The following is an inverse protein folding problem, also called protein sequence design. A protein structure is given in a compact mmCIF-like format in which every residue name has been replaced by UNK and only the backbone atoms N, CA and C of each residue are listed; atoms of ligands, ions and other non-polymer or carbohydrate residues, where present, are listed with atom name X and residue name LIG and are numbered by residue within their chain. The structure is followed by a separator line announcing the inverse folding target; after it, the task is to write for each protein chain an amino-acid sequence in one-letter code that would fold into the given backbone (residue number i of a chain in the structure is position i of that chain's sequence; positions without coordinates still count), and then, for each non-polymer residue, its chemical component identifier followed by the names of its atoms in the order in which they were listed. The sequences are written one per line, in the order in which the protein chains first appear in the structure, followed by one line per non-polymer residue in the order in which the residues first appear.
data_IF_221572185766
#
_entry.id   IF_221572185766
#
_cell.length_a   1.000
_cell.length_b   1.000
_cell.length_c   1.000
_cell.angle_alpha   90.00
_cell.angle_beta   90.00
_cell.angle_gamma   90.00
#
_symmetry.space_group_name_H-M   'P 1'
#
loop_
_entity.id
_entity.type
_entity.pdbx_description
1 polymer ?
#
# COMPACT_ATOMS: atom_id res chain seq x y z
N UNK A 1 -4.82 35.35 2.25
CA UNK A 1 -5.70 34.19 2.44
C UNK A 1 -5.48 33.19 1.19
N UNK A 2 -4.59 33.92 -0.11
CA UNK A 2 -4.73 33.01 -1.09
C UNK A 2 -3.08 32.25 0.11
N UNK A 3 -2.47 33.32 0.07
CA UNK A 3 -1.28 32.43 1.95
C UNK A 3 -1.25 31.38 2.72
N UNK A 4 -3.15 31.98 2.92
CA UNK A 4 -3.02 30.94 4.46
C UNK A 4 -3.73 29.74 3.62
N UNK A 5 -4.06 29.24 2.53
CA UNK A 5 -4.37 28.00 2.01
C UNK A 5 -3.38 27.28 1.43
N UNK A 6 -2.48 28.63 0.75
CA UNK A 6 -1.45 28.11 0.34
C UNK A 6 -0.43 27.52 1.37
N UNK A 7 -0.86 28.19 2.72
CA UNK A 7 0.37 27.86 3.78
C UNK A 7 -0.11 26.12 4.61
N UNK A 8 -1.49 25.97 3.94
CA UNK A 8 -2.44 25.24 4.13
C UNK A 8 -1.74 23.66 3.52
N UNK A 9 -2.02 24.04 2.35
CA UNK A 9 -1.58 23.04 1.30
C UNK A 9 0.25 22.98 1.02
N UNK A 10 0.51 23.62 1.17
CA UNK A 10 2.73 24.00 1.45
C UNK A 10 2.29 23.32 2.75
N UNK A 11 2.29 23.71 3.88
CA UNK A 11 2.52 22.50 5.02
C UNK A 11 1.77 21.05 4.95
N UNK A 12 0.61 20.93 3.99
CA UNK A 12 0.17 19.39 4.09
C UNK A 12 1.47 19.11 2.66
N UNK A 13 2.07 20.28 1.71
CA UNK A 13 2.91 19.34 1.00
C UNK A 13 4.52 19.82 1.39
N UNK A 14 4.58 20.53 2.32
CA UNK A 14 6.42 21.43 2.54
C UNK A 14 6.52 19.80 3.64
N UNK A 15 5.55 19.07 4.19
CA UNK A 15 6.11 18.03 5.09
C UNK A 15 6.55 17.23 4.27
N UNK A 16 6.34 17.05 2.85
CA UNK A 16 7.18 16.23 1.89
C UNK A 16 8.86 16.06 0.97
N UNK A 17 8.90 17.36 1.53
CA UNK A 17 10.92 17.36 0.74
C UNK A 17 11.63 16.46 1.09
N UNK A 18 11.23 15.49 2.14
CA UNK A 18 12.32 14.47 2.39
C UNK A 18 11.49 12.77 2.69
N UNK A 19 10.06 12.94 2.75
CA UNK A 19 9.45 11.45 2.98
C UNK A 19 9.74 10.60 1.46
N UNK A 20 10.63 10.12 1.73
CA UNK A 20 10.60 8.77 0.65
C UNK A 20 9.32 8.09 1.01
N UNK A 21 8.03 7.80 -0.05
CA UNK A 21 7.57 7.05 0.18
C UNK A 21 8.13 6.02 0.74
N UNK A 22 7.78 5.42 2.51
CA UNK A 22 8.09 4.63 3.45
C UNK A 22 7.19 3.24 2.77
N UNK A 23 8.09 2.74 1.47
CA UNK A 23 7.93 1.10 0.89
C UNK A 23 8.14 0.64 2.15
N UNK A 24 6.65 0.09 2.85
CA UNK A 24 6.48 -0.39 4.11
C UNK A 24 7.39 -1.73 3.28
N UNK A 25 8.58 -2.14 4.34
CA UNK A 25 9.30 -3.00 3.96
C UNK A 25 8.99 -4.57 4.23
N UNK A 26 7.59 -4.76 3.55
CA UNK A 26 7.33 -6.03 3.63
C UNK A 26 7.78 -7.58 3.52
N UNK A 27 8.33 -8.37 4.26
CA UNK A 27 8.41 -9.71 3.72
C UNK A 27 7.13 -10.96 3.94
N UNK A 28 7.40 -11.70 3.17
CA UNK A 28 6.55 -13.04 3.20
C UNK A 28 7.40 -14.46 3.90
N UNK A 29 7.02 -14.77 5.04
CA UNK A 29 7.25 -16.06 5.37
C UNK A 29 6.40 -17.35 5.43
N UNK A 30 6.89 -18.73 4.53
CA UNK A 30 5.62 -19.57 4.83
C UNK A 30 6.28 -20.84 5.07
N UNK A 31 5.21 -20.92 6.03
CA UNK A 31 6.30 -22.33 7.09
C UNK A 31 4.90 -23.42 7.10
N UNK A 32 5.70 -24.70 6.85
CA UNK A 32 5.07 -25.73 6.44
C UNK A 32 5.79 -26.81 7.50
N UNK A 33 4.98 -27.60 8.09
CA UNK A 33 5.24 -28.64 9.37
C UNK A 33 4.68 -29.80 9.19
N UNK A 34 5.69 -30.80 8.81
CA UNK A 34 5.81 -32.11 8.51
C UNK A 34 5.19 -33.01 9.71
N UNK A 35 4.96 -34.19 9.38
CA UNK A 35 4.98 -35.12 10.31
C UNK A 35 5.98 -35.70 11.17
N UNK A 36 7.01 -35.78 10.48
CA UNK A 36 8.57 -35.62 10.82
C UNK A 36 9.18 -34.74 11.82
N UNK A 37 8.57 -33.47 12.18
CA UNK A 37 8.82 -32.87 12.84
C UNK A 37 10.56 -31.82 12.22
N UNK A 38 10.01 -31.86 10.85
CA UNK A 38 10.58 -30.59 10.08
C UNK A 38 9.95 -29.36 9.62
N UNK A 39 10.64 -28.38 9.77
CA UNK A 39 9.90 -27.02 9.82
C UNK A 39 10.37 -26.68 8.72
N UNK A 40 9.34 -26.73 7.52
CA UNK A 40 10.25 -25.78 6.43
C UNK A 40 9.41 -24.43 6.22
N UNK A 41 10.45 -23.34 6.21
CA UNK A 41 10.65 -21.95 6.64
C UNK A 41 10.71 -21.38 5.09
N UNK A 42 9.83 -20.95 3.93
CA UNK A 42 10.03 -20.09 3.14
C UNK A 42 9.94 -19.13 3.21
N UNK A 43 11.11 -18.10 2.86
CA UNK A 43 11.19 -16.48 2.89
C UNK A 43 11.37 -15.74 1.50
N UNK A 44 10.21 -14.97 1.21
CA UNK A 44 10.46 -14.12 0.62
C UNK A 44 10.76 -12.79 0.66
N UNK A 45 12.15 -12.12 0.43
CA UNK A 45 12.47 -10.69 0.49
C UNK A 45 12.65 -9.92 -1.08
N UNK A 46 12.10 -8.39 -1.36
CA UNK A 46 12.62 -8.06 -2.46
C UNK A 46 14.11 -8.48 -2.65
N UNK A 47 14.66 -8.15 -3.64
CA UNK A 47 15.78 -8.11 -4.25
C UNK A 47 16.66 -6.80 -3.81
N UNK A 48 15.89 -5.78 -4.15
CA UNK A 48 16.76 -4.30 -3.07
C UNK A 48 16.69 -4.39 -2.21
N UNK A 49 15.96 -5.27 -1.19
CA UNK A 49 15.89 -5.65 0.24
C UNK A 49 16.77 -6.36 0.66
N UNK A 50 17.47 -7.20 0.09
CA UNK A 50 18.47 -8.17 -0.16
C UNK A 50 19.82 -7.86 -0.27
N UNK A 51 19.54 -7.02 -1.26
CA UNK A 51 20.95 -6.22 -1.37
C UNK A 51 21.90 -5.26 -0.86
N UNK A 52 20.21 -4.66 0.49
CA UNK A 52 20.88 -4.00 1.30
C UNK A 52 21.14 -4.42 2.36
N UNK A 53 20.74 -5.45 3.05
CA UNK A 53 20.97 -6.41 4.05
C UNK A 53 22.02 -7.26 3.56
N UNK A 54 22.45 -8.02 2.67
CA UNK A 54 23.76 -8.81 2.35
C UNK A 54 24.95 -7.84 1.78
N UNK A 55 24.67 -6.64 1.50
CA UNK A 55 25.86 -5.62 1.08
C UNK A 55 25.87 -6.31 -0.27
N UNK A 56 25.00 -6.86 -1.31
CA UNK A 56 24.84 -7.67 -2.36
C UNK A 56 24.69 -6.47 -3.97
N UNK A 57 24.36 -7.23 -4.87
CA UNK A 57 23.93 -6.32 -5.87
C UNK A 57 23.02 -7.41 -6.94
N UNK A 58 22.56 -8.12 -6.45
CA UNK A 58 21.43 -8.99 -6.81
C UNK A 58 20.48 -8.71 -8.13
N UNK A 59 19.41 -7.19 -7.41
CA UNK A 59 18.88 -6.48 -8.11
C UNK A 59 19.26 -5.75 -8.98
N UNK A 60 18.37 -5.91 -10.20
CA UNK A 60 19.02 -4.90 -11.02
C UNK A 60 17.78 -3.59 -11.44
N UNK A 61 17.78 -2.66 -11.14
CA UNK A 61 16.96 -1.80 -10.95
C UNK A 61 16.45 -0.98 -12.37
N UNK A 62 17.30 -1.00 -13.55
CA UNK A 62 17.13 -1.28 -14.69
C UNK A 62 15.90 -1.73 -15.56
N UNK A 63 16.00 -2.99 -15.14
CA UNK A 63 15.00 -4.40 -15.62
C UNK A 63 13.61 -4.81 -14.12
N UNK A 64 14.25 -4.34 -12.74
CA UNK A 64 13.68 -4.09 -12.03
C UNK A 64 12.95 -5.75 -11.53
N UNK A 65 14.31 -6.48 -12.23
CA UNK A 65 14.72 -8.27 -11.85
C UNK A 65 16.20 -8.39 -10.60
N UNK A 66 15.77 -9.29 -10.27
CA UNK A 66 16.68 -10.42 -10.03
C UNK A 66 17.19 -10.99 -10.48
N UNK A 67 18.90 -11.22 -11.11
CA UNK A 67 19.95 -11.33 -11.51
C UNK A 67 20.20 -12.95 -11.36
N UNK A 68 19.66 -14.03 -12.16
CA UNK A 68 20.12 -15.22 -11.24
C UNK A 68 21.73 -15.57 -11.06
N UNK A 69 22.61 -15.51 -11.80
CA UNK A 69 23.80 -15.58 -11.99
C UNK A 69 24.38 -14.60 -10.83
N UNK A 70 24.19 -13.35 -10.27
CA UNK A 70 24.70 -12.63 -9.80
C UNK A 70 23.74 -13.03 -7.87
N UNK A 71 22.88 -13.81 -8.01
CA UNK A 71 22.46 -14.42 -6.93
C UNK A 71 22.82 -15.70 -6.69
N UNK A 72 23.35 -15.94 -7.38
CA UNK A 72 24.00 -17.89 -6.81
C UNK A 72 25.06 -17.43 -6.20
N UNK A 73 25.67 -16.41 -6.71
CA UNK A 73 27.65 -15.95 -6.41
C UNK A 73 27.04 -14.96 -5.11
N UNK A 74 25.83 -14.82 -4.35
CA UNK A 74 25.45 -14.00 -3.53
C UNK A 74 25.06 -15.30 -2.80
N UNK A 75 24.34 -16.07 -2.74
CA UNK A 75 23.25 -16.75 -2.46
C UNK A 75 23.97 -17.39 -0.89
N UNK A 76 25.51 -17.49 -0.24
CA UNK A 76 25.76 -18.01 0.76
C UNK A 76 25.80 -16.61 2.05
N UNK A 77 26.00 -15.56 1.76
CA UNK A 77 25.49 -14.24 1.96
C UNK A 77 24.13 -14.07 2.33
N UNK A 78 23.57 -14.17 1.77
CA UNK A 78 22.08 -14.15 1.50
C UNK A 78 21.06 -15.04 2.82
N UNK A 79 21.88 -16.26 2.43
CA UNK A 79 21.10 -17.43 3.53
C UNK A 79 21.79 -17.38 4.57
N UNK A 80 23.11 -16.97 4.67
CA UNK A 80 23.75 -16.78 6.86
C UNK A 80 23.04 -15.35 7.08
N UNK A 81 22.61 -14.33 6.58
CA UNK A 81 21.87 -13.54 7.09
C UNK A 81 20.29 -13.62 7.22
N UNK A 82 19.30 -14.45 6.44
CA UNK A 82 18.28 -15.24 6.98
C UNK A 82 18.27 -16.17 7.88
N UNK A 83 19.16 -17.11 7.94
CA UNK A 83 19.41 -17.86 9.03
C UNK A 83 19.92 -17.18 10.49
N UNK A 84 20.70 -16.05 9.84
CA UNK A 84 21.34 -15.17 11.80
C UNK A 84 20.21 -14.63 12.15
N UNK A 85 18.62 -14.29 11.08
CA UNK A 85 17.91 -13.54 11.85
C UNK A 85 16.21 -14.45 11.90
N UNK A 86 16.30 -15.30 11.38
CA UNK A 86 15.28 -16.38 11.98
C UNK A 86 15.66 -17.73 13.04
N UNK A 87 14.55 -18.30 13.13
CA UNK A 87 14.75 -19.31 13.92
C UNK A 87 13.35 -19.99 14.81
N UNK A 88 13.29 -21.58 14.56
CA UNK A 88 12.20 -22.15 15.05
C UNK A 88 12.73 -22.90 16.41
N UNK A 89 12.22 -22.30 17.40
CA UNK A 89 11.98 -23.19 19.07
C UNK A 89 11.06 -23.77 19.90
N UNK A 90 11.41 -24.21 20.86
CA UNK A 90 10.45 -25.47 21.36
C UNK A 90 9.68 -23.59 22.90
N UNK A 91 8.69 -24.60 23.14
CA UNK A 91 8.25 -24.09 24.45
C UNK A 91 9.90 -23.72 25.49
N UNK A 92 10.39 -24.71 25.79
CA UNK A 92 11.67 -24.92 26.59
C UNK A 92 12.76 -23.78 25.75
N UNK A 93 12.15 -22.67 25.12
CA UNK A 93 13.23 -22.10 24.45
C UNK A 93 14.54 -23.00 23.64
N UNK A 94 14.59 -23.93 23.57
CA UNK A 94 15.52 -24.91 22.88
C UNK A 94 15.41 -24.87 20.99
N UNK A 95 16.13 -24.16 20.64
CA UNK A 95 16.09 -24.24 19.16
C UNK A 95 16.73 -25.38 18.23
N UNK A 96 15.36 -25.48 17.31
CA UNK A 96 15.73 -26.56 16.83
C UNK A 96 16.79 -26.69 15.37
N UNK A 97 17.40 -27.48 14.71
CA UNK A 97 18.33 -27.44 13.84
C UNK A 97 18.30 -26.93 12.72
N UNK A 98 18.93 -25.91 11.72
CA UNK A 98 18.86 -25.88 10.42
C UNK A 98 19.26 -26.73 9.96
N UNK A 99 18.89 -26.64 8.85
CA UNK A 99 19.22 -28.14 7.24
C UNK A 99 19.93 -26.88 6.61
N UNK A 100 20.30 -27.73 4.90
CA UNK A 100 20.85 -27.06 3.95
C UNK A 100 19.98 -26.10 3.26
N UNK A 101 19.91 -24.66 3.26
CA UNK A 101 19.25 -24.18 2.85
C UNK A 101 19.35 -23.55 1.41
N UNK A 102 18.38 -23.42 1.06
CA UNK A 102 18.07 -22.96 -1.09
C UNK A 102 18.03 -21.98 -1.05
N UNK A 103 18.54 -21.12 -2.02
CA UNK A 103 18.12 -19.68 -2.49
C UNK A 103 17.54 -20.06 -4.05
N UNK A 104 16.32 -19.44 -4.35
CA UNK A 104 15.75 -19.05 -5.72
C UNK A 104 15.30 -17.41 -5.95
N UNK A 105 15.42 -16.95 -7.08
CA UNK A 105 14.69 -16.14 -8.08
C UNK A 105 13.36 -16.08 -7.73
N UNK A 106 12.83 -14.80 -7.57
CA UNK A 106 11.38 -14.90 -8.31
C UNK A 106 11.20 -13.79 -8.42
N UNK A 107 10.69 -13.51 -9.63
CA UNK A 107 10.80 -12.42 -10.21
C UNK A 107 11.78 -10.97 -9.84
N UNK A 108 11.07 -10.01 -8.79
CA UNK A 108 12.01 -8.84 -8.53
C UNK A 108 12.35 -9.18 -6.76
N UNK A 109 12.11 -10.52 -6.10
CA UNK A 109 12.42 -10.96 -5.02
C UNK A 109 13.60 -12.45 -4.94
N UNK A 110 13.89 -12.54 -3.89
CA UNK A 110 14.33 -13.31 -3.55
C UNK A 110 13.85 -14.39 -2.34
N UNK A 111 13.40 -15.86 -2.64
CA UNK A 111 13.07 -16.89 -1.76
C UNK A 111 14.41 -17.88 -1.16
N UNK A 112 14.17 -17.67 0.18
CA UNK A 112 15.20 -18.56 1.06
C UNK A 112 14.68 -19.50 1.33
N UNK A 113 14.52 -20.49 1.42
CA UNK A 113 14.08 -22.09 1.96
C UNK A 113 15.35 -22.74 3.05
N UNK A 114 14.74 -22.97 4.16
CA UNK A 114 15.76 -23.25 5.20
C UNK A 114 14.40 -24.42 6.19
N UNK A 115 14.76 -25.78 6.00
CA UNK A 115 14.60 -26.59 6.75
C UNK A 115 14.55 -26.64 8.10
N UNK A 116 14.37 -26.74 8.79
CA UNK A 116 14.44 -26.65 10.53
C UNK A 116 14.07 -27.94 10.96
N UNK A 117 15.25 -29.12 11.81
CA UNK A 117 14.53 -30.08 12.42
C UNK A 117 14.01 -29.97 14.00
N UNK A 118 13.20 -30.66 14.25
CA UNK A 118 12.63 -30.21 15.12
C UNK A 118 12.40 -31.50 16.42
N UNK A 119 13.28 -32.41 15.93
CA UNK A 119 13.07 -33.77 16.50
C UNK A 119 13.86 -33.44 18.09
N UNK A 120 12.40 -33.95 19.03
CA UNK A 120 13.21 -33.89 20.58
C UNK A 120 13.16 -32.05 20.81
N UNK A 121 12.76 -31.40 20.04
CA UNK A 121 12.07 -30.14 20.72
C UNK A 121 10.95 -29.92 21.06
N UNK A 122 10.45 -29.42 22.17
CA UNK A 122 9.18 -29.39 22.89
C UNK A 122 8.27 -28.47 22.19
N UNK A 123 6.88 -29.01 22.19
CA UNK A 123 5.76 -28.42 21.76
C UNK A 123 5.30 -26.97 22.92
N UNK A 124 4.83 -26.02 22.27
CA UNK A 124 4.04 -25.63 21.09
C UNK A 124 5.51 -25.01 20.37
N UNK A 125 6.14 -25.56 19.31
CA UNK A 125 7.10 -24.85 18.60
C UNK A 125 6.44 -23.18 18.23
N UNK A 126 7.32 -22.15 18.03
CA UNK A 126 7.43 -20.66 17.56
C UNK A 126 8.46 -20.34 16.68
N UNK A 127 7.85 -19.67 15.89
CA UNK A 127 9.00 -19.06 14.67
C UNK A 127 9.35 -17.93 15.51
N UNK A 128 10.47 -17.36 15.67
CA UNK A 128 11.25 -16.20 15.55
C UNK A 128 11.51 -15.68 14.29
N UNK A 129 11.56 -14.16 13.86
CA UNK A 129 12.21 -13.14 12.76
C UNK A 129 12.35 -12.10 13.29
N UNK A 130 13.76 -11.70 12.95
CA UNK A 130 13.80 -10.29 12.53
C UNK A 130 14.41 -9.55 10.89
N UNK A 131 13.91 -10.35 10.56
CA UNK A 131 14.42 -10.16 9.19
C UNK A 131 14.25 -8.94 8.92
N UNK A 132 14.79 -8.12 7.80
CA UNK A 132 15.07 -6.19 7.69
C UNK A 132 14.36 -5.43 9.11
N UNK A 133 14.37 -6.06 10.24
CA UNK A 133 13.98 -5.05 11.59
C UNK A 133 15.02 -4.33 11.92
N UNK A 134 16.60 -4.58 11.61
CA UNK A 134 18.10 -4.75 12.05
C UNK A 134 18.32 -3.32 10.99
N UNK A 135 17.52 -3.13 9.57
CA UNK A 135 17.81 -2.01 9.36
C UNK A 135 16.69 -1.15 8.43
N UNK A 136 15.43 -1.73 9.25
CA UNK A 136 13.97 -0.83 9.07
C UNK A 136 13.36 -1.00 9.95
N UNK A 137 13.33 -0.31 10.77
CA UNK A 137 12.35 -0.51 12.20
C UNK A 137 10.91 -0.80 11.58
N UNK A 138 10.56 0.12 10.51
CA UNK A 138 9.18 -0.43 10.38
C UNK A 138 8.53 -1.94 9.70
N UNK A 139 10.01 -2.42 9.20
CA UNK A 139 9.37 -3.48 8.57
C UNK A 139 8.95 -4.85 9.16
N UNK A 140 8.39 -5.41 8.35
CA UNK A 140 6.51 -6.19 8.83
C UNK A 140 7.00 -7.57 8.20
N UNK A 141 6.66 -8.12 8.82
CA UNK A 141 6.87 -10.11 7.81
C UNK A 141 5.42 -10.79 8.48
N UNK A 142 4.94 -11.11 7.00
CA UNK A 142 4.07 -12.14 6.97
C UNK A 142 3.98 -13.26 7.32
N UNK A 143 3.69 -13.80 8.01
CA UNK A 143 3.48 -15.21 8.16
C UNK A 143 2.59 -16.31 7.94
N UNK A 144 3.04 -16.80 6.81
CA UNK A 144 1.27 -18.21 6.45
C UNK A 144 1.67 -19.31 7.27
N UNK A 145 1.18 -19.90 7.99
CA UNK A 145 1.59 -21.39 8.74
C UNK A 145 0.45 -22.24 8.29
N UNK A 146 1.17 -23.19 7.48
CA UNK A 146 0.05 -24.41 7.03
C UNK A 146 0.19 -24.35 5.32
N UNK A 147 -0.32 -24.88 5.15
CA UNK A 147 -0.92 -25.22 3.23
C UNK A 147 -2.17 -25.08 3.26
N UNK A 148 -2.20 -24.49 1.55
CA UNK A 148 -3.55 -23.75 1.36
C UNK A 148 -4.58 -22.81 1.50
N UNK A 149 -5.85 -22.97 1.29
CA UNK A 149 -6.70 -21.95 1.72
C UNK A 149 -6.63 -21.72 3.13
N UNK A 150 -6.50 -22.79 4.60
CA UNK A 150 -6.37 -23.14 5.68
C UNK A 150 -4.94 -22.38 6.06
N UNK A 151 -4.04 -22.02 5.87
CA UNK A 151 -3.16 -21.67 6.00
C UNK A 151 -3.55 -20.40 7.84
N UNK A 152 -2.78 -20.35 8.58
CA UNK A 152 -3.00 -19.10 9.51
C UNK A 152 -1.87 -18.49 9.15
N UNK A 153 -2.60 -17.01 9.42
CA UNK A 153 -1.61 -15.58 9.24
C UNK A 153 -1.17 -15.21 10.32
N UNK A 154 0.21 -14.70 10.69
CA UNK A 154 0.32 -13.81 11.79
C UNK A 154 1.27 -12.82 11.19
N UNK A 155 1.22 -11.73 12.06
CA UNK A 155 2.66 -10.45 11.28
C UNK A 155 3.70 -10.40 12.53
N UNK A 156 4.69 -10.54 11.88
CA UNK A 156 5.94 -10.16 13.08
C UNK A 156 6.21 -8.66 12.33
N UNK A 157 6.98 -7.66 13.96
CA UNK A 157 7.17 -6.73 14.06
C UNK A 157 8.34 -6.19 14.51
N UNK A 158 8.87 -5.35 14.91
CA UNK A 158 10.12 -5.14 15.53
C UNK A 158 9.76 -5.28 17.02
N UNK A 159 8.26 -5.03 17.33
CA UNK A 159 7.62 -5.05 18.46
C UNK A 159 7.22 -6.62 19.17
N UNK A 160 6.66 -7.41 18.16
CA UNK A 160 6.69 -8.70 18.22
C UNK A 160 7.30 -9.48 17.09
N UNK A 161 8.47 -10.27 17.50
CA UNK A 161 9.32 -11.20 16.76
C UNK A 161 9.01 -12.31 16.57
N UNK A 162 7.88 -13.07 17.27
CA UNK A 162 7.72 -14.44 17.46
C UNK A 162 6.21 -14.72 17.36
N UNK A 163 5.93 -15.81 16.79
CA UNK A 163 4.81 -16.24 16.73
C UNK A 163 4.74 -17.97 17.03
N UNK A 164 3.32 -18.53 17.40
CA UNK A 164 3.46 -20.04 17.48
C UNK A 164 3.21 -20.76 16.41
N UNK A 165 3.86 -22.04 15.90
CA UNK A 165 3.47 -23.09 14.91
C UNK A 165 2.61 -23.77 15.22
N UNK A 166 1.25 -23.42 16.09
CA UNK A 166 0.24 -24.39 16.60
C UNK A 166 -1.00 -24.22 15.22
N UNK A 167 -0.89 -25.27 15.14
CA UNK A 167 -2.07 -25.23 13.91
C UNK A 167 -3.20 -24.27 13.60
N UNK A 168 -3.48 -23.56 12.97
CA UNK A 168 -3.77 -22.30 13.07
C UNK A 168 -5.41 -22.43 13.90
N UNK A 169 -5.08 -21.21 14.50
CA UNK A 169 -6.49 -20.43 14.71
C UNK A 169 -6.48 -19.53 13.70
N UNK A 170 -7.49 -19.76 12.60
CA UNK A 170 -7.66 -18.96 11.52
C UNK A 170 -7.79 -17.26 12.02
N UNK A 171 -7.32 -16.66 11.16
CA UNK A 171 -7.73 -15.18 12.32
C UNK A 171 -9.12 -15.34 12.25
N UNK A 172 -9.21 -14.47 13.72
CA UNK A 172 -10.73 -14.31 13.70
C UNK A 172 -11.39 -13.58 12.81
N UNK A 173 -12.43 -13.54 11.78
CA UNK A 173 -12.79 -13.15 10.47
C UNK A 173 -12.95 -11.36 11.20
N UNK A 174 -13.23 -11.10 12.42
CA UNK A 174 -13.13 -9.91 13.10
C UNK A 174 -11.68 -9.09 12.96
N UNK A 175 -10.81 -9.63 13.18
CA UNK A 175 -9.71 -9.09 13.32
C UNK A 175 -9.00 -8.78 11.80
N UNK A 176 -9.37 -9.38 11.24
CA UNK A 176 -9.12 -9.67 9.40
C UNK A 176 -9.90 -8.32 9.21
N UNK A 177 -11.22 -8.13 9.22
CA UNK A 177 -11.99 -6.90 8.83
C UNK A 177 -11.16 -5.70 9.74
N UNK A 178 -11.13 -6.01 10.77
CA UNK A 178 -10.69 -4.49 11.58
C UNK A 178 -9.38 -3.77 11.17
N UNK A 179 -8.53 -5.01 10.63
CA UNK A 179 -7.07 -4.40 10.44
C UNK A 179 -7.19 -3.66 8.66
N UNK A 180 -8.06 -4.47 7.65
CA UNK A 180 -8.07 -4.08 6.60
C UNK A 180 -9.14 -2.48 6.49
N UNK A 181 -10.32 -2.79 7.53
CA UNK A 181 -10.85 -1.37 7.66
C UNK A 181 -10.26 -0.23 8.03
N UNK A 182 -8.97 -0.59 8.79
CA UNK A 182 -7.84 0.92 9.48
C UNK A 182 -6.82 0.71 8.32
N UNK A 183 -6.44 -0.11 7.75
CA UNK A 183 -5.42 -0.11 6.59
C UNK A 183 -6.29 0.35 5.07
N UNK A 184 -7.33 0.02 4.87
CA UNK A 184 -8.51 1.38 3.96
C UNK A 184 -8.81 2.73 3.77
N UNK A 185 -8.89 2.91 5.66
CA UNK A 185 -8.95 4.61 5.80
C UNK A 185 -7.12 5.06 5.78
N UNK A 186 -5.82 4.40 6.00
CA UNK A 186 -4.74 4.67 6.30
C UNK A 186 -4.45 5.05 4.78
N UNK A 187 -5.05 4.50 3.45
CA UNK A 187 -4.47 4.16 2.38
C UNK A 187 -4.73 5.68 1.55
N UNK A 188 -5.67 6.40 1.85
CA UNK A 188 -5.93 7.73 1.52
C UNK A 188 -4.80 8.58 2.08
N UNK A 189 -4.52 8.86 3.57
CA UNK A 189 -3.77 9.91 3.70
C UNK A 189 -2.57 9.78 3.60
N UNK A 190 -1.99 8.17 3.26
CA UNK A 190 -0.65 8.39 2.72
C UNK A 190 -0.55 8.21 1.23
N UNK A 191 -1.58 8.50 0.78
CA UNK A 191 -1.63 8.57 -0.55
C UNK A 191 -1.77 9.23 -1.16
N UNK A 192 -0.41 10.42 -1.51
CA UNK A 192 -0.45 11.86 -1.57
C UNK A 192 -1.65 12.23 -3.59
N UNK A 193 -1.35 11.12 -4.44
CA UNK A 193 -2.42 10.75 -5.48
C UNK A 193 -3.49 11.49 -5.36
N UNK A 194 -3.92 10.25 -4.16
CA UNK A 194 -5.45 10.18 -3.60
C UNK A 194 -6.33 11.42 -3.07
N UNK A 195 -4.81 12.02 -2.40
CA UNK A 195 -5.12 13.72 -1.95
C UNK A 195 -5.45 14.47 -2.80
N UNK A 196 -4.30 14.61 -3.42
CA UNK A 196 -4.37 15.55 -4.35
C UNK A 196 -5.62 15.67 -5.96
N UNK A 197 -5.94 14.27 -6.12
CA UNK A 197 -7.23 13.66 -6.83
C UNK A 197 -8.17 14.14 -6.13
N UNK A 198 -8.45 13.98 -5.22
CA UNK A 198 -9.76 14.35 -4.34
C UNK A 198 -9.62 15.85 -4.20
N UNK A 199 -8.77 16.66 -3.96
CA UNK A 199 -8.57 17.95 -4.05
C UNK A 199 -8.75 18.95 -4.74
N UNK A 200 -8.58 18.17 -6.19
CA UNK A 200 -9.23 19.15 -7.82
C UNK A 200 -10.42 18.49 -7.81
N UNK A 201 -11.40 17.54 -7.67
CA UNK A 201 -12.94 17.52 -7.59
C UNK A 201 -12.93 18.39 -6.74
N UNK A 202 -12.82 18.75 -5.45
CA UNK A 202 -13.95 19.40 -5.02
C UNK A 202 -13.68 20.61 -4.62
N UNK A 203 -12.69 21.42 -5.44
CA UNK A 203 -12.23 23.05 -6.13
C UNK A 203 -13.46 23.87 -6.37
N UNK A 204 -14.68 23.21 -7.14
CA UNK A 204 -15.59 23.54 -7.63
C UNK A 204 -16.84 23.11 -6.79
N UNK A 205 -17.13 22.52 -5.73
CA UNK A 205 -17.93 21.96 -5.30
C UNK A 205 -19.11 23.25 -4.27
N UNK A 206 -20.06 22.60 -4.46
CA UNK A 206 -21.22 23.57 -3.57
C UNK A 206 -22.10 23.23 -3.43
N UNK A 207 -22.40 21.59 -3.13
CA UNK A 207 -23.12 20.62 -2.81
C UNK A 207 -22.09 19.39 -2.04
N UNK A 208 -22.68 18.93 -1.38
CA UNK A 208 -22.30 17.30 -0.74
C UNK A 208 -21.85 16.41 -2.19
N UNK A 209 -23.92 16.06 -2.18
CA UNK A 209 -24.16 15.23 -2.36
C UNK A 209 -23.80 15.03 -4.40
N UNK A 210 -23.34 15.85 -4.89
CA UNK A 210 -22.60 16.00 -6.60
C UNK A 210 -20.90 15.09 -5.49
N UNK A 211 -20.35 15.34 -4.69
CA UNK A 211 -18.86 15.26 -4.43
C UNK A 211 -18.90 13.64 -4.12
N UNK A 212 -20.19 13.41 -2.96
CA UNK A 212 -20.52 12.11 -2.73
C UNK A 212 -20.34 10.79 -3.60
N UNK A 213 -21.36 11.18 -5.02
CA UNK A 213 -21.35 10.74 -5.91
C UNK A 213 -20.04 10.68 -6.89
N UNK A 214 -19.58 11.22 -7.07
CA UNK A 214 -18.06 11.30 -7.40
C UNK A 214 -17.31 9.93 -6.89
N UNK A 215 -17.24 10.54 -5.84
CA UNK A 215 -15.85 9.70 -4.95
C UNK A 215 -16.52 8.22 -4.47
N UNK A 216 -17.97 8.18 -4.27
CA UNK A 216 -18.40 6.71 -4.30
C UNK A 216 -18.02 5.79 -6.17
N UNK A 217 -18.54 6.76 -7.10
CA UNK A 217 -18.24 5.83 -8.37
C UNK A 217 -16.53 5.30 -8.67
N UNK A 218 -15.61 6.51 -7.89
CA UNK A 218 -14.30 6.13 -7.94
C UNK A 218 -14.00 4.76 -6.93
N UNK A 219 -14.88 4.71 -6.12
CA UNK A 219 -14.10 3.62 -4.81
C UNK A 219 -14.95 2.55 -5.19
N UNK A 220 -16.31 2.37 -5.96
CA UNK A 220 -16.75 1.37 -7.07
C UNK A 220 -15.99 1.22 -8.00
N UNK A 221 -15.73 1.76 -8.72
CA UNK A 221 -15.05 1.32 -9.75
C UNK A 221 -13.30 0.55 -9.21
N UNK A 222 -12.46 0.85 -8.42
CA UNK A 222 -11.46 1.17 -7.66
C UNK A 222 -11.35 -0.83 -6.84
N UNK A 223 -12.77 -0.94 -6.07
CA UNK A 223 -12.85 -2.60 -5.99
C UNK A 223 -13.36 -2.61 -6.54
N UNK A 224 -13.25 -2.83 -8.23
CA UNK A 224 -13.51 -3.83 -9.24
C UNK A 224 -12.13 -4.08 -9.54
N UNK A 225 -11.14 -3.55 -9.66
CA UNK A 225 -10.08 -3.56 -10.57
C UNK A 225 -8.71 -4.13 -9.58
N UNK A 226 -9.11 -3.79 -8.01
CA UNK A 226 -8.22 -4.07 -7.03
C UNK A 226 -8.53 -5.49 -6.98
N UNK A 227 -9.74 -5.89 -7.02
CA UNK A 227 -10.57 -7.38 -6.73
C UNK A 227 -9.77 -8.20 -7.89
N UNK A 228 -10.13 -7.53 -9.17
CA UNK A 228 -9.76 -8.29 -10.58
C UNK A 228 -7.91 -9.18 -9.97
N UNK A 229 -7.40 -8.24 -9.81
CA UNK A 229 -5.90 -7.74 -9.53
C UNK A 229 -5.35 -8.66 -8.30
N UNK A 230 -6.26 -8.79 -7.25
CA UNK A 230 -6.02 -9.42 -5.75
C UNK A 230 -6.26 -10.63 -6.27
N UNK A 231 -7.40 -11.32 -6.82
CA UNK A 231 -7.49 -12.59 -7.35
C UNK A 231 -7.18 -13.00 -8.68
N UNK A 232 -5.72 -12.55 -9.13
CA UNK A 232 -4.97 -12.56 -10.39
C UNK A 232 -5.07 -13.25 -11.25
N UNK A 233 -6.83 -12.53 -11.71
CA UNK A 233 -7.60 -12.37 -12.90
C UNK A 233 -7.25 -11.71 -14.20
N UNK A 234 -6.22 -10.11 -13.36
CA UNK A 234 -5.91 -9.48 -15.00
C UNK A 234 -4.68 -8.44 -13.42
N UNK A 235 -3.57 -8.79 -14.45
CA UNK A 235 -2.54 -7.98 -13.50
C UNK A 235 -1.94 -7.16 -15.14
N UNK A 236 -1.56 -5.74 -14.35
CA UNK A 236 -1.27 -4.40 -15.34
C UNK A 236 0.74 -4.20 -14.84
N UNK A 237 1.14 -4.26 -15.14
CA UNK A 237 2.69 -3.96 -14.93
C UNK A 237 2.44 -1.97 -14.58
N UNK A 238 3.52 -1.87 -13.13
CA UNK A 238 3.00 -0.42 -12.58
C UNK A 238 3.78 0.19 -13.69
N UNK A 239 4.68 -0.12 -13.99
CA UNK A 239 5.59 0.85 -15.19
C UNK A 239 4.50 1.83 -16.07
N UNK A 240 3.20 1.38 -16.21
CA UNK A 240 2.09 1.82 -16.80
C UNK A 240 0.85 2.17 -15.95
N UNK A 241 0.47 1.86 -14.79
CA UNK A 241 -0.42 2.04 -13.93
C UNK A 241 0.03 3.37 -13.36
N UNK A 242 1.47 3.26 -12.61
CA UNK A 242 1.82 4.63 -11.96
C UNK A 242 1.65 5.93 -12.64
N UNK A 243 2.08 6.13 -14.23
CA UNK A 243 2.36 7.42 -15.01
C UNK A 243 0.35 7.31 -15.44
N UNK A 244 -0.32 6.12 -15.55
CA UNK A 244 -1.54 6.84 -15.71
C UNK A 244 -2.41 7.45 -14.64
N UNK A 245 -2.18 6.72 -13.54
CA UNK A 245 -2.48 7.52 -12.13
C UNK A 245 -2.58 9.09 -12.07
N UNK A 246 -0.85 9.36 -12.34
CA UNK A 246 -0.73 10.73 -12.13
C UNK A 246 -0.94 11.98 -13.12
N UNK A 247 -1.28 10.65 -14.16
CA UNK A 247 -2.18 11.53 -16.00
C UNK A 247 -3.50 11.56 -15.43
N UNK A 248 -4.15 11.12 -14.45
CA UNK A 248 -5.32 11.39 -14.28
C UNK A 248 -5.82 12.68 -13.54
N UNK A 249 -4.84 12.68 -12.30
CA UNK A 249 -4.94 13.89 -11.48
C UNK A 249 -4.55 15.43 -12.37
N UNK A 250 -3.52 14.87 -13.16
CA UNK A 250 -3.75 15.84 -14.68
C UNK A 250 -4.42 16.05 -15.06
N UNK A 251 -5.75 15.46 -15.57
CA UNK A 251 -6.73 15.53 -16.12
C UNK A 251 -7.61 16.28 -15.24
N UNK A 252 -8.35 15.68 -14.01
CA UNK A 252 -9.35 16.75 -13.44
C UNK A 252 -8.48 17.61 -12.75
N UNK A 253 -7.79 18.16 -12.60
CA UNK A 253 -7.00 19.63 -12.53
C UNK A 253 -7.01 20.59 -13.42
N UNK A 254 -7.16 20.49 -14.69
CA UNK A 254 -7.29 20.88 -15.98
C UNK A 254 -8.54 20.57 -16.43
N UNK A 255 -9.40 20.14 -15.80
CA UNK A 255 -11.45 20.02 -16.35
C UNK A 255 -11.70 21.28 -15.39
N UNK A 256 -10.91 21.77 -14.08
CA UNK A 256 -11.33 22.97 -13.43
C UNK A 256 -11.25 24.11 -14.14
N UNK A 257 -10.20 24.57 -15.47
CA UNK A 257 -10.17 25.07 -16.06
C UNK A 257 -11.46 25.61 -17.62
N UNK A 258 -11.83 24.58 -17.66
CA UNK A 258 -13.00 24.11 -18.76
C UNK A 258 -14.24 24.17 -17.87
N UNK A 259 -14.41 23.36 -17.07
CA UNK A 259 -15.63 23.06 -16.08
C UNK A 259 -16.03 23.49 -14.87
N UNK A 260 -17.31 23.66 -14.15
CA UNK A 260 -17.34 23.89 -13.36
C UNK A 260 -18.71 22.89 -12.88
N UNK A 261 -18.63 22.16 -13.58
CA UNK A 261 -20.23 21.12 -13.06
C UNK A 261 -19.23 19.67 -12.52
N UNK A 262 -19.57 19.39 -11.34
CA UNK A 262 -18.96 18.82 -10.33
C UNK A 262 -20.10 17.81 -10.81
N UNK A 263 -21.22 17.60 -11.43
CA UNK A 263 -22.06 16.55 -11.10
C UNK A 263 -21.99 15.92 -12.11
N UNK A 264 -20.99 16.13 -13.50
CA UNK A 264 -20.87 15.54 -14.38
C UNK A 264 -19.83 14.32 -14.28
N UNK A 265 -18.56 15.23 -13.48
CA UNK A 265 -17.03 13.99 -13.09
C UNK A 265 -17.25 12.71 -12.82
N UNK A 266 -18.35 12.06 -12.11
CA UNK A 266 -18.90 10.80 -11.85
C UNK A 266 -18.43 9.18 -12.77
N UNK A 267 -18.32 9.96 -14.28
CA UNK A 267 -17.47 9.46 -15.39
C UNK A 267 -16.63 8.86 -15.11
N UNK A 268 -15.68 10.13 -14.90
CA UNK A 268 -14.24 9.97 -15.23
C UNK A 268 -13.69 9.47 -14.07
N UNK A 269 -14.65 9.74 -12.80
CA UNK A 269 -13.72 9.67 -11.40
C UNK A 269 -13.94 7.89 -11.77
N UNK A 270 -15.00 7.46 -12.06
CA UNK A 270 -15.30 5.73 -12.51
C UNK A 270 -14.46 5.51 -13.37
N UNK A 271 -13.81 5.88 -14.63
CA UNK A 271 -12.92 5.66 -15.32
C UNK A 271 -11.41 5.44 -14.52
N UNK A 272 -11.67 6.51 -13.83
CA UNK A 272 -10.33 6.94 -12.99
C UNK A 272 -9.81 5.72 -11.96
N UNK A 273 -11.07 5.50 -11.07
CA UNK A 273 -11.07 4.58 -10.04
C UNK A 273 -10.25 3.14 -11.16
N UNK A 274 -11.05 2.89 -11.91
CA UNK A 274 -10.50 1.38 -12.17
C UNK A 274 -8.89 1.68 -12.59
N UNK A 275 -8.43 2.78 -13.07
CA UNK A 275 -6.70 3.05 -13.27
C UNK A 275 -6.22 2.74 -11.74
N UNK A 276 -6.35 3.33 -10.64
CA UNK A 276 -6.17 3.49 -9.63
C UNK A 276 -5.80 2.19 -8.61
N UNK A 277 -7.37 1.11 -8.98
CA UNK A 277 -7.60 0.08 -8.34
C UNK A 277 -5.83 -1.23 -8.85
N UNK A 278 -5.74 -1.08 -9.93
CA UNK A 278 -4.40 -1.62 -9.82
C UNK A 278 -3.30 -1.54 -9.39
N UNK A 279 -3.10 -0.35 -8.98
CA UNK A 279 -2.06 0.10 -8.49
C UNK A 279 -1.77 0.03 -7.06
N UNK A 280 -2.45 -0.44 -6.42
CA UNK A 280 -2.91 -1.21 -4.93
C UNK A 280 -2.21 -2.86 -5.13
N UNK A 281 -2.77 -2.97 -5.75
CA UNK A 281 -2.97 -4.51 -5.81
C UNK A 281 -1.93 -5.57 -5.60
N UNK A 282 -0.76 -4.80 -6.08
CA UNK A 282 1.17 -5.15 -5.49
C UNK A 282 1.22 -5.45 -4.25
N UNK A 283 0.77 -4.11 -3.41
CA UNK A 283 0.63 -4.17 -2.01
C UNK A 283 0.18 -5.25 -1.38
N UNK A 284 -1.22 -5.68 -2.30
CA UNK A 284 -2.43 -6.26 -1.18
C UNK A 284 -1.88 -7.79 -1.86
N UNK A 285 -0.98 -8.35 -2.97
CA UNK A 285 -0.84 -9.86 -2.83
C UNK A 285 0.25 -10.03 -2.15
N UNK A 286 1.45 -9.09 -1.65
CA UNK A 286 2.30 -9.15 -0.45
C UNK A 286 1.83 -9.94 0.70
N UNK A 287 0.64 -9.16 1.28
CA UNK A 287 0.06 -9.66 2.69
C UNK A 287 -0.67 -11.08 2.26
N UNK A 288 -0.29 -11.99 1.58
CA UNK A 288 -0.08 -13.46 1.27
C UNK A 288 -1.69 -14.08 2.29
N UNK A 289 -2.69 -12.98 1.52
CA UNK A 289 -3.98 -13.52 2.29
C UNK A 289 -4.50 -15.19 1.63
N UNK A 290 -4.96 -16.35 2.40
CA UNK A 290 -6.09 -16.85 2.15
C UNK A 290 -7.01 -16.60 1.01
N UNK A 291 -7.39 -16.99 0.09
CA UNK A 291 -8.49 -16.93 -0.28
C UNK A 291 -10.03 -17.00 0.30
N UNK A 292 -9.99 -17.43 1.61
CA UNK A 292 -11.08 -17.77 2.27
C UNK A 292 -11.24 -16.04 2.83
N UNK A 293 -9.97 -15.32 3.29
CA UNK A 293 -9.71 -14.45 4.27
C UNK A 293 -9.67 -13.19 3.00
N UNK A 294 -9.87 -13.42 2.09
CA UNK A 294 -9.18 -12.24 1.08
C UNK A 294 -10.76 -11.23 0.46
N UNK A 295 -11.71 -12.35 0.19
CA UNK A 295 -13.02 -11.66 -0.18
C UNK A 295 -13.94 -10.26 1.61
N UNK A 296 -13.58 -11.00 2.67
CA UNK A 296 -13.47 -9.96 3.63
C UNK A 296 -12.51 -9.01 3.76
N UNK A 297 -11.24 -9.29 3.85
CA UNK A 297 -10.73 -7.97 3.64
C UNK A 297 -10.92 -6.77 2.69
N UNK A 298 -11.18 -7.39 1.43
CA UNK A 298 -11.32 -6.45 0.43
C UNK A 298 -12.38 -5.87 0.10
N UNK A 299 -13.29 -6.51 0.73
CA UNK A 299 -14.57 -5.49 1.21
C UNK A 299 -14.02 -4.58 2.48
N UNK A 300 -13.73 -5.02 3.37
CA UNK A 300 -13.54 -4.15 4.71
C UNK A 300 -12.15 -2.84 4.26
N UNK A 301 -11.61 -3.15 3.14
CA UNK A 301 -10.65 -2.07 2.61
C UNK A 301 -10.83 -1.26 2.25
N UNK A 302 -12.10 -1.78 1.21
CA UNK A 302 -12.69 -0.61 0.27
C UNK A 302 -13.84 0.37 1.00
N UNK A 303 -14.42 -0.63 1.85
CA UNK A 303 -15.66 -0.09 2.91
C UNK A 303 -14.41 1.33 3.88
N UNK A 304 -13.16 0.93 4.13
CA UNK A 304 -12.16 2.00 4.91
C UNK A 304 -11.86 3.24 4.18
N UNK A 305 -11.65 3.31 2.72
CA UNK A 305 -11.42 3.82 1.51
C UNK A 305 -12.52 4.88 1.53
N UNK A 306 -13.63 4.50 1.61
CA UNK A 306 -14.84 5.15 1.40
C UNK A 306 -15.61 5.58 2.42
N UNK A 307 -15.24 5.56 3.70
CA UNK A 307 -15.40 6.27 4.90
C UNK A 307 -14.67 7.31 4.67
N UNK A 308 -13.03 7.48 4.89
CA UNK A 308 -12.39 8.29 5.02
C UNK A 308 -12.40 9.44 3.84
N UNK A 309 -12.62 9.34 2.29
CA UNK A 309 -13.35 9.87 1.56
C UNK A 309 -14.44 10.29 1.82
N UNK A 310 -15.80 9.92 2.46
CA UNK A 310 -16.72 11.05 2.67
C UNK A 310 -16.74 12.03 3.75
N UNK A 311 -16.02 11.35 4.74
CA UNK A 311 -15.39 12.16 5.90
C UNK A 311 -14.32 13.18 5.45
N UNK A 312 -13.40 13.18 4.33
CA UNK A 312 -12.45 14.55 4.10
C UNK A 312 -14.06 14.94 3.48
N UNK A 313 -14.67 14.94 2.83
CA UNK A 313 -15.83 15.59 1.81
C UNK A 313 -16.55 16.26 2.33
N UNK A 314 -17.36 15.72 3.52
CA UNK A 314 -17.71 15.78 4.63
C UNK A 314 -17.28 16.91 5.35
N UNK A 315 -15.71 17.30 5.98
CA UNK A 315 -15.08 18.37 6.32
C UNK A 315 -14.68 19.07 5.53
N UNK A 316 -14.22 19.24 4.18
CA UNK A 316 -13.41 19.83 3.32
C UNK A 316 -14.76 20.75 2.08
N UNK A 317 -16.22 20.50 2.02
CA UNK A 317 -17.08 21.27 1.64
C UNK A 317 -17.83 21.95 2.10
N UNK A 318 -18.14 22.20 3.61
CA UNK A 318 -18.75 23.14 4.44
C UNK A 318 -17.61 23.91 4.70
N UNK A 319 -16.84 23.49 4.69
CA UNK A 319 -15.07 24.45 5.04
C UNK A 319 -15.29 25.64 3.89
N UNK A 320 -15.43 25.20 2.49
CA UNK A 320 -14.98 25.88 1.93
C UNK A 320 -16.64 26.90 1.97
N UNK A 321 -17.24 25.98 1.90
CA UNK A 321 -18.58 27.03 1.70
C UNK A 321 -18.81 28.02 2.42
N UNK A 322 -18.54 27.62 3.99
CA UNK A 322 -18.32 28.54 4.98
C UNK A 322 -17.23 29.89 4.33
N UNK A 323 -16.32 29.43 3.91
CA UNK A 323 -15.27 30.54 3.81
C UNK A 323 -15.83 31.50 2.64
N UNK A 324 -16.81 30.89 1.71
CA UNK A 324 -17.29 31.57 0.15
C UNK A 324 -18.12 32.80 1.07
N UNK A 325 -19.03 32.36 2.07
CA UNK A 325 -20.08 33.11 2.86
C UNK A 325 -18.89 34.28 3.40
N UNK A 326 -18.17 34.31 3.98
CA UNK A 326 -17.35 35.19 4.93
C UNK A 326 -16.63 36.51 3.35
N UNK A 327 -16.37 35.42 2.60
CA UNK A 327 -15.94 36.74 1.64
C UNK A 327 -16.66 37.48 0.89
N UNK A 328 -18.56 37.22 1.08
CA UNK A 328 -19.33 37.52 0.18
C UNK A 328 -19.92 38.71 1.29
N UNK A 329 -19.58 38.07 2.40
CA UNK A 329 -20.57 39.53 3.27
C UNK A 329 -19.27 40.96 3.47
N UNK A 330 -18.21 40.87 3.22
CA UNK A 330 -17.46 41.91 3.08
C UNK A 330 -17.70 42.45 1.80
N UNK A 331 -18.82 42.16 0.58
CA UNK A 331 -18.97 43.36 0.04
C UNK A 331 -19.62 43.25 -0.90
N UNK A 332 -21.08 43.30 0.39
CA UNK A 332 -21.95 43.63 0.34
C UNK A 332 -22.92 43.42 -0.37
N UNK A 333 -23.14 42.54 -1.29
CA UNK A 333 -23.20 42.11 -2.56
C UNK A 333 -24.30 40.67 -1.82
N UNK A 334 -25.34 40.83 -2.05
CA UNK A 334 -26.82 39.45 -2.11
C UNK A 334 -26.68 38.44 -2.85
N UNK A 335 -25.67 38.52 -3.65
CA UNK A 335 -25.37 37.63 -4.47
C UNK A 335 -24.60 36.44 -4.13
N UNK A 336 -24.97 34.96 -4.63
CA UNK A 336 -24.90 33.99 -3.92
C UNK A 336 -23.17 33.56 -3.79
N UNK A 337 -22.59 33.48 -3.00
CA UNK A 337 -21.05 33.50 -2.45
C UNK A 337 -20.35 32.18 -4.03
N UNK A 338 -20.01 32.64 -4.59
CA UNK A 338 -18.92 32.62 -5.60
C UNK A 338 -17.66 32.52 -5.32
N UNK A 339 -16.89 31.15 -5.12
CA UNK A 339 -15.92 31.03 -4.77
C UNK A 339 -14.73 31.86 -5.66
N UNK A 340 -13.93 32.54 -6.06
CA UNK A 340 -12.78 33.08 -6.63
C UNK A 340 -12.18 32.49 -7.98
N UNK A 341 -13.01 32.39 -9.14
CA UNK A 341 -12.40 31.45 -10.27
C UNK A 341 -10.49 31.46 -10.25
N UNK A 342 -10.02 32.80 -9.65
CA UNK A 342 -8.62 32.84 -9.39
C UNK A 342 -7.94 31.62 -8.63
N UNK A 343 -8.53 31.81 -7.36
CA UNK A 343 -7.86 30.98 -6.07
C UNK A 343 -8.05 29.30 -6.60
N UNK A 344 -9.33 29.33 -7.47
CA UNK A 344 -9.75 27.83 -7.72
C UNK A 344 -8.54 27.64 -9.42
N UNK A 345 -7.78 28.30 -9.79
CA UNK A 345 -7.31 28.27 -11.20
C UNK A 345 -5.81 27.85 -10.47
N UNK A 346 -5.42 28.91 -10.17
CA UNK A 346 -4.10 29.06 -8.73
C UNK A 346 -3.97 27.64 -7.87
N UNK A 347 -4.57 26.74 -7.30
CA UNK A 347 -4.75 25.61 -6.97
C UNK A 347 -4.70 24.23 -7.95
N UNK A 348 -5.32 24.74 -8.80
CA UNK A 348 -5.48 23.87 -10.08
C UNK A 348 -3.69 23.72 -10.80
N UNK A 349 -3.90 24.44 -10.91
CA UNK A 349 -2.26 24.61 -11.79
C UNK A 349 -0.89 24.01 -10.74
N UNK A 350 -1.22 24.29 -9.23
CA UNK A 350 -0.04 23.58 -8.56
C UNK A 350 -0.18 22.38 -8.47
N UNK A 351 -1.36 21.38 -8.66
CA UNK A 351 -1.68 20.09 -8.69
C UNK A 351 -1.19 19.70 -10.04
N UNK A 352 -1.56 20.72 -11.32
CA UNK A 352 -1.11 20.11 -12.41
C UNK A 352 0.38 19.84 -12.71
N UNK A 353 1.20 21.07 -12.20
CA UNK A 353 2.67 20.56 -12.01
C UNK A 353 3.28 19.68 -10.70
N UNK A 354 2.53 19.35 -9.86
CA UNK A 354 3.05 18.27 -8.93
C UNK A 354 2.93 16.93 -9.50
N UNK A 355 1.41 16.78 -10.80
CA UNK A 355 1.06 15.40 -11.13
C UNK A 355 1.70 15.40 -12.41
N UNK A 356 2.52 16.40 -13.10
CA UNK A 356 2.98 16.17 -14.14
C UNK A 356 4.32 15.89 -14.11
N UNK A 357 4.74 16.50 -12.63
CA UNK A 357 6.37 16.05 -12.37
C UNK A 357 6.42 14.07 -11.82
N UNK A 358 5.20 13.71 -10.76
CA UNK A 358 5.38 12.51 -10.94
C UNK A 358 4.78 11.94 -12.00
N UNK A 359 3.94 12.24 -12.85
CA UNK A 359 4.25 11.52 -14.02
C UNK A 359 5.51 11.34 -15.17
N UNK A 360 6.23 12.45 -14.51
CA UNK A 360 7.63 12.10 -15.51
C UNK A 360 8.39 11.76 -14.71
N UNK A 361 8.91 11.48 -13.81
CA UNK A 361 9.62 10.76 -12.46
C UNK A 361 9.09 9.65 -12.49
N UNK A 362 8.03 9.17 -12.60
CA UNK A 362 7.27 7.53 -12.85
C UNK A 362 7.97 7.25 -14.29
N UNK A 363 7.58 8.07 -15.13
CA UNK A 363 8.33 7.30 -16.59
C UNK A 363 9.87 7.19 -16.46
N UNK A 364 10.79 7.92 -15.95
CA UNK A 364 11.85 7.91 -16.05
C UNK A 364 12.61 7.06 -15.72
N UNK A 365 11.84 6.65 -13.76
CA UNK A 365 12.44 5.79 -13.07
C UNK A 365 12.22 4.24 -13.58
N UNK A 366 11.25 4.23 -14.30
CA UNK A 366 10.17 3.04 -15.22
C UNK A 366 10.98 2.33 -16.46
N UNK A 367 11.84 3.19 -17.06
CA UNK A 367 12.81 3.32 -18.26
C UNK A 367 14.00 3.06 -17.84
#
# INVERSE_FOLDING_TARGET
MIAAILVILASLLGCSIAVEAHQINLTNARIVISPDRIVEVEIAIKGSDADRVAGTRVFDDATGLVRPAALTAASAIIVAYVEGHTSVLGEDGISCRPGAAGVASDGDGVVVRVPWFCVGVADPLRYRSTVLTDVSPDARQVVLIGTGTDAAQDLLDAGRTETALTAASTPRLVQVIGRYLEAGIAHIFLGYDHIAFLAAVVLWARRLWPVVKVVTAFTVAHSITLSLAALDIVQIPSAIIEPAIAASIVYVAAENFLSRDVEKRWRDAFGFGLIHGFGFASALQEFGLSRSALVPALASFNIGVEIEQIAIVCLVVPALLGMDRLLASDRGVVARPIRPAPAVYAISAVIIVLGSYWFLARIVLTA
#
